data_IF_241141724845
#
_entry.id   IF_241141724845
#
_cell.length_a   1.000
_cell.length_b   1.000
_cell.length_c   1.000
_cell.angle_alpha   90.00
_cell.angle_beta   90.00
_cell.angle_gamma   90.00
#
_symmetry.space_group_name_H-M   'P 1'
#
loop_
_entity.id
_entity.type
_entity.pdbx_description
1 polymer ?
#
# COMPACT_ATOMS: atom_id res chain seq x y z
N UNK A 1 -2.59 -12.50 -1.29
CA UNK A 1 -3.95 -12.56 -1.34
C UNK A 1 -4.91 -12.79 0.09
N UNK A 2 -6.22 -11.92 -0.33
CA UNK A 2 -7.11 -12.15 0.89
C UNK A 2 -6.91 -11.50 2.25
N UNK A 3 -6.07 -10.40 2.11
CA UNK A 3 -5.66 -9.72 3.20
C UNK A 3 -6.28 -8.47 3.99
N UNK A 4 -6.18 -7.53 5.07
CA UNK A 4 -6.64 -7.08 6.12
C UNK A 4 -8.76 -7.44 5.83
N UNK A 5 -8.35 -8.72 6.68
CA UNK A 5 -9.49 -9.05 6.86
C UNK A 5 -10.58 -8.58 7.90
N UNK A 6 -9.71 -8.58 9.15
CA UNK A 6 -10.58 -8.04 10.51
C UNK A 6 -9.29 -7.18 10.98
N UNK A 7 -8.59 -6.39 10.41
CA UNK A 7 -7.78 -5.36 10.45
C UNK A 7 -7.97 -3.85 9.77
N UNK A 8 -8.07 -2.61 9.65
CA UNK A 8 -7.29 -1.65 9.14
C UNK A 8 -5.91 -1.34 9.07
N UNK A 9 -5.83 0.09 8.47
CA UNK A 9 -4.24 0.57 8.26
C UNK A 9 -3.53 -0.44 7.73
N UNK A 10 -3.88 -1.51 6.71
CA UNK A 10 -3.05 -2.55 6.67
C UNK A 10 -2.73 -2.55 5.25
N UNK A 11 -1.70 -3.52 4.69
CA UNK A 11 -1.14 -3.52 3.58
C UNK A 11 -0.78 -5.26 2.95
N UNK A 12 -0.63 -5.85 1.76
CA UNK A 12 -0.62 -6.80 1.30
C UNK A 12 0.99 -6.65 1.36
N UNK A 13 1.83 -5.25 1.38
CA UNK A 13 3.40 -5.04 1.91
C UNK A 13 3.85 -4.22 2.19
N UNK A 14 3.59 -3.94 3.68
CA UNK A 14 3.80 -3.01 4.57
C UNK A 14 5.57 -2.61 5.35
N UNK A 15 5.87 -1.52 5.43
CA UNK A 15 7.24 -0.87 5.70
C UNK A 15 7.12 0.01 6.29
N UNK A 16 7.44 0.20 7.46
CA UNK A 16 7.78 1.84 8.08
C UNK A 16 9.23 1.56 9.26
N UNK A 17 9.76 2.30 9.63
CA UNK A 17 10.61 2.94 10.55
C UNK A 17 10.31 3.18 11.82
N UNK A 18 8.97 4.07 11.77
CA UNK A 18 8.63 4.35 13.08
C UNK A 18 9.40 5.61 13.99
N UNK A 19 10.71 5.68 13.52
CA UNK A 19 11.57 6.66 14.02
C UNK A 19 12.16 7.81 12.93
N UNK A 20 12.38 8.57 13.12
CA UNK A 20 13.04 9.61 12.03
C UNK A 20 14.62 9.64 12.12
N UNK A 21 14.90 8.56 13.23
CA UNK A 21 16.32 8.92 13.18
C UNK A 21 17.13 7.43 13.28
N UNK A 22 16.44 6.49 12.57
CA UNK A 22 16.79 5.47 12.16
C UNK A 22 16.48 5.42 10.83
N UNK A 23 17.73 4.68 10.26
CA UNK A 23 17.69 4.80 8.50
C UNK A 23 18.14 3.05 8.42
N UNK A 24 16.98 2.68 7.23
CA UNK A 24 17.15 1.34 6.69
C UNK A 24 17.73 1.78 4.97
N UNK A 25 18.70 1.29 5.00
CA UNK A 25 19.13 1.48 3.48
C UNK A 25 18.92 -0.46 2.35
N UNK A 26 19.05 0.18 1.26
CA UNK A 26 18.47 -1.09 0.50
C UNK A 26 17.74 -1.89 0.48
N UNK A 27 16.18 -1.35 0.59
CA UNK A 27 15.48 -2.15 1.00
C UNK A 27 14.71 -2.50 -0.63
N UNK A 28 13.87 -3.32 -0.48
CA UNK A 28 13.51 -3.60 -2.09
C UNK A 28 12.23 -4.35 -1.79
N UNK A 29 11.18 -4.11 -2.86
CA UNK A 29 10.07 -4.69 -2.70
C UNK A 29 9.68 -4.78 -4.57
N UNK A 30 10.28 -5.91 -4.83
CA UNK A 30 10.31 -6.03 -6.78
C UNK A 30 9.66 -7.57 -7.26
N UNK A 31 8.62 -7.69 -8.00
CA UNK A 31 8.12 -8.55 -8.62
C UNK A 31 7.13 -9.25 -8.08
N UNK A 32 6.37 -8.53 -7.08
CA UNK A 32 5.42 -9.02 -6.61
C UNK A 32 3.99 -9.22 -6.71
N UNK A 33 3.50 -9.91 -6.85
CA UNK A 33 1.68 -9.85 -7.33
C UNK A 33 0.96 -10.15 -5.65
N UNK A 34 0.49 -8.62 -5.74
CA UNK A 34 -0.32 -8.59 -4.14
C UNK A 34 -2.00 -8.01 -4.73
N UNK A 35 -2.64 -9.17 -4.37
CA UNK A 35 -4.23 -9.61 -4.90
C UNK A 35 -5.16 -9.36 -3.92
N UNK A 36 -6.39 -8.63 -3.95
CA UNK A 36 -7.60 -8.89 -3.02
C UNK A 36 -7.07 -8.28 -1.73
N UNK A 37 -6.32 -6.95 -1.40
CA UNK A 37 -6.64 -6.16 -0.24
C UNK A 37 -8.66 -6.36 0.36
N UNK A 38 -8.87 -6.94 1.05
CA UNK A 38 -10.09 -6.98 1.53
C UNK A 38 -10.92 -6.04 2.71
N UNK A 39 -11.00 -4.63 2.73
CA UNK A 39 -11.48 -4.05 3.90
C UNK A 39 -12.24 -4.87 4.53
N UNK A 40 -11.90 -4.20 5.90
CA UNK A 40 -12.27 -5.06 7.31
C UNK A 40 -13.77 -4.51 7.63
N UNK A 41 -15.13 -4.98 7.34
CA UNK A 41 -15.91 -5.31 7.35
C UNK A 41 -16.92 -5.26 9.28
N UNK A 42 -15.52 -5.91 10.21
CA UNK A 42 -15.87 -5.86 11.28
C UNK A 42 -14.77 -5.94 12.72
N UNK A 43 -14.72 -5.62 13.96
CA UNK A 43 -13.65 -5.22 14.33
C UNK A 43 -12.72 -4.34 14.50
N UNK A 44 -13.47 -2.83 13.34
CA UNK A 44 -12.72 -1.74 13.44
C UNK A 44 -13.67 -0.81 13.15
N UNK A 45 -13.15 0.36 13.65
CA UNK A 45 -13.93 1.43 14.20
C UNK A 45 -14.39 2.06 12.07
N UNK A 46 -15.34 1.45 12.04
CA UNK A 46 -15.60 2.27 10.30
C UNK A 46 -15.64 3.71 10.26
N UNK A 47 -16.03 4.39 11.47
CA UNK A 47 -16.10 5.49 11.47
C UNK A 47 -14.71 6.57 11.07
N UNK A 48 -13.66 6.16 11.51
CA UNK A 48 -12.34 6.77 12.15
C UNK A 48 -11.34 5.57 10.90
N UNK A 49 -12.32 4.58 10.43
CA UNK A 49 -11.04 3.74 9.61
C UNK A 49 -10.05 4.21 8.28
N UNK A 50 -8.70 4.09 8.45
CA UNK A 50 -8.15 5.65 7.59
C UNK A 50 -7.47 4.65 6.37
N UNK A 51 -7.65 3.36 6.31
CA UNK A 51 -6.95 3.00 5.24
C UNK A 51 -7.38 1.65 5.43
N UNK A 52 -8.28 1.34 4.89
CA UNK A 52 -8.77 -0.24 4.85
C UNK A 52 -7.74 -1.43 4.20
N UNK A 53 -7.55 -1.51 3.34
CA UNK A 53 -6.27 -2.09 3.09
C UNK A 53 -5.79 -1.38 1.65
N UNK A 54 -4.64 -1.26 1.76
CA UNK A 54 -3.08 -1.09 0.33
C UNK A 54 -2.52 -1.97 -0.04
N UNK A 55 -2.48 -1.67 -1.35
CA UNK A 55 -1.64 -3.33 -1.88
C UNK A 55 -0.58 -3.19 -1.13
N UNK A 56 0.92 -2.07 -1.84
CA UNK A 56 1.78 -1.90 -0.89
C UNK A 56 1.76 -0.62 0.08
N UNK A 57 2.40 -0.37 1.10
CA UNK A 57 2.46 0.70 1.27
C UNK A 57 3.71 1.03 2.41
N UNK A 58 4.19 1.98 2.03
CA UNK A 58 5.58 2.75 2.41
C UNK A 58 4.92 3.57 3.62
N UNK A 59 4.86 3.42 5.24
CA UNK A 59 4.22 4.37 5.99
C UNK A 59 5.34 4.95 6.79
N UNK A 60 5.51 5.61 7.94
CA UNK A 60 6.33 6.47 8.96
C UNK A 60 7.66 6.03 8.99
N UNK A 61 8.03 7.14 7.79
CA UNK A 61 9.64 7.61 7.97
C UNK A 61 10.55 5.89 7.23
N UNK A 62 9.84 5.69 6.35
CA UNK A 62 10.13 4.43 5.49
C UNK A 62 11.33 5.61 4.75
N UNK A 63 12.64 4.72 4.54
CA UNK A 63 13.70 5.27 3.75
C UNK A 63 14.09 4.14 2.61
N UNK A 64 15.03 4.45 1.75
CA UNK A 64 15.68 3.97 0.47
C UNK A 64 14.84 2.40 0.10
N UNK A 65 13.97 2.77 -0.43
CA UNK A 65 13.00 1.62 -1.26
C UNK A 65 12.52 1.38 -2.45
N UNK A 66 13.19 0.80 -3.08
CA UNK A 66 13.16 0.33 -4.34
C UNK A 66 11.83 -0.56 -4.37
N UNK A 67 10.42 0.00 -4.75
CA UNK A 67 9.35 -0.56 -5.72
C UNK A 67 8.98 -0.38 -7.07
N UNK A 68 9.39 -1.81 -7.16
CA UNK A 68 9.86 -2.22 -9.12
C UNK A 68 8.73 -3.48 -9.41
N UNK A 69 8.59 -3.14 -10.43
CA UNK A 69 7.73 -4.13 -11.38
C UNK A 69 6.82 -5.12 -10.87
N UNK A 70 6.00 -4.94 -9.29
CA UNK A 70 4.73 -5.46 -8.95
C UNK A 70 3.69 -4.86 -9.51
N UNK A 71 2.55 -5.95 -9.31
CA UNK A 71 1.01 -6.22 -9.66
C UNK A 71 0.40 -5.58 -8.69
N UNK A 72 -0.05 -5.02 -8.55
CA UNK A 72 -1.36 -4.85 -7.41
C UNK A 72 -3.14 -4.67 -7.96
N UNK A 73 -3.78 -5.41 -7.47
CA UNK A 73 -4.67 -5.64 -8.30
C UNK A 73 -5.91 -5.97 -6.70
N UNK A 74 -7.28 -5.28 -6.96
CA UNK A 74 -8.50 -5.62 -6.23
C UNK A 74 -8.33 -5.05 -4.55
N UNK A 75 -7.42 -4.23 -4.42
CA UNK A 75 -7.02 -3.23 -3.14
C UNK A 75 -8.52 -2.31 -2.54
N UNK A 76 -8.95 -2.99 -1.26
CA UNK A 76 -10.15 -1.71 -1.34
C UNK A 76 -9.79 0.00 -1.47
N UNK A 77 -8.96 -0.24 -1.05
CA UNK A 77 -8.41 1.73 -0.53
C UNK A 77 -7.88 1.96 -1.54
N UNK A 78 -6.11 1.67 -1.78
CA UNK A 78 -5.48 1.95 -2.86
C UNK A 78 -4.65 0.59 -3.94
N UNK A 79 -4.31 0.71 -4.42
CA UNK A 79 -2.43 -0.33 -5.19
C UNK A 79 -1.16 -0.01 -4.60
N UNK A 80 -0.95 1.34 -4.39
CA UNK A 80 0.46 2.03 -3.15
C UNK A 80 -0.03 3.11 -2.36
N UNK A 81 0.51 3.47 -1.44
CA UNK A 81 0.65 4.52 -1.06
C UNK A 81 1.99 5.05 -0.14
N UNK A 82 2.25 5.90 -0.25
CA UNK A 82 3.59 6.38 -0.21
C UNK A 82 2.56 7.63 1.26
N UNK A 83 3.38 7.24 2.59
CA UNK A 83 2.95 8.67 3.76
C UNK A 83 4.34 8.74 4.54
N UNK A 84 4.78 9.96 5.14
CA UNK A 84 6.01 10.33 5.32
C UNK A 84 7.03 9.41 5.18
N UNK A 85 7.28 9.02 3.98
CA UNK A 85 8.44 8.23 3.42
C UNK A 85 9.26 9.42 2.41
N UNK A 86 10.75 8.50 2.65
CA UNK A 86 11.91 9.47 2.06
C UNK A 86 12.82 8.11 0.63
N UNK A 87 13.40 8.79 0.01
CA UNK A 87 14.42 8.01 -0.82
C UNK A 87 13.61 6.81 -1.21
N UNK A 88 12.69 6.99 -2.05
CA UNK A 88 11.96 5.56 -2.72
C UNK A 88 11.77 5.84 -4.02
N UNK A 89 12.05 5.07 -5.07
CA UNK A 89 11.94 4.64 -6.01
C UNK A 89 10.37 3.94 -6.86
N UNK A 90 10.14 4.64 -7.39
CA UNK A 90 8.89 3.39 -7.95
C UNK A 90 8.47 3.50 -9.76
N UNK A 91 9.02 2.41 -10.21
CA UNK A 91 8.89 1.83 -11.45
C UNK A 91 8.51 0.69 -11.99
N UNK A 92 7.78 1.26 -12.97
CA UNK A 92 7.57 -0.25 -13.57
C UNK A 92 5.91 -0.84 -12.90
N UNK A 93 5.16 -0.60 -11.76
CA UNK A 93 4.59 -1.13 -10.87
C UNK A 93 3.16 -1.22 -12.09
N UNK A 94 2.38 -2.37 -11.68
CA UNK A 94 0.82 -2.38 -12.42
C UNK A 94 -0.35 -2.13 -11.68
N UNK A 95 -0.62 -1.34 -10.91
CA UNK A 95 -2.05 -0.82 -10.33
C UNK A 95 -3.11 -1.33 -11.06
N UNK A 96 -4.19 -2.24 -10.52
CA UNK A 96 -5.73 -2.21 -10.89
C UNK A 96 -7.01 -2.28 -9.69
N UNK A 97 -7.73 -1.93 -9.61
CA UNK A 97 -7.92 -1.61 -8.69
C UNK A 97 -9.90 -1.25 -9.35
N UNK A 98 -10.62 -2.39 -8.94
CA UNK A 98 -11.83 -2.61 -9.49
C UNK A 98 -13.02 -1.61 -8.35
N UNK A 99 -12.85 -0.59 -8.84
CA UNK A 99 -14.48 0.32 -8.23
C UNK A 99 -15.28 -0.03 -8.99
N UNK A 100 -16.56 0.07 -8.71
CA UNK A 100 -17.90 0.80 -9.06
C UNK A 100 -17.68 1.63 -9.97
N UNK A 101 -18.73 1.83 -11.18
CA UNK A 101 -18.53 2.50 -12.55
C UNK A 101 -17.96 4.23 -11.76
N UNK A 102 -17.98 4.80 -10.64
CA UNK A 102 -17.42 6.25 -10.39
C UNK A 102 -16.25 6.45 -10.10
N UNK A 103 -15.10 5.67 -9.85
CA UNK A 103 -13.90 6.28 -9.89
C UNK A 103 -12.87 5.66 -10.60
N UNK A 104 -12.04 6.59 -11.70
CA UNK A 104 -11.34 6.50 -12.27
C UNK A 104 -9.97 7.03 -11.46
N UNK A 105 -9.60 6.34 -10.70
CA UNK A 105 -7.70 6.50 -9.67
C UNK A 105 -6.90 6.15 -10.48
N UNK A 106 -6.02 6.13 -11.05
CA UNK A 106 -4.95 5.39 -11.58
C UNK A 106 -3.88 5.40 -10.44
N UNK A 107 -3.19 4.69 -10.47
CA UNK A 107 -1.68 4.56 -9.70
C UNK A 107 -0.88 5.95 -9.89
N UNK A 108 -1.26 6.13 -11.40
CA UNK A 108 0.03 7.22 -11.44
C UNK A 108 -0.78 8.87 -10.83
N UNK A 109 -0.06 9.46 -10.05
CA UNK A 109 0.24 10.48 -9.50
C UNK A 109 1.46 10.89 -9.53
N UNK A 110 1.40 11.75 -10.79
CA UNK A 110 3.23 12.69 -11.07
C UNK A 110 3.65 13.29 -9.65
#
# INVERSE_FOLDING_TARGET
>A
DSFCMVKDDGAGIYTSTGSSNTVYYNRKIIGNIILNGVAAKFGVDVINSYLPAVGIYLDENATYVDVLNNTVANCAKTGMNVHNSRFFTVLNNTCYIKRGISDNRSCNKK
#
